data_IF_136696488538
#
_entry.id   IF_136696488538
#
_cell.length_a   1.000
_cell.length_b   1.000
_cell.length_c   1.000
_cell.angle_alpha   90.00
_cell.angle_beta   90.00
_cell.angle_gamma   90.00
#
_symmetry.space_group_name_H-M   'P 1'
#
loop_
_entity.id
_entity.type
_entity.pdbx_description
1 polymer ?
#
# COMPACT_ATOMS: atom_id res chain seq x y z
N UNK A 1 -15.35 1.82 17.43
CA UNK A 1 -16.28 0.89 16.79
C UNK A 1 -16.08 -0.35 16.38
N UNK A 2 -16.61 -1.05 16.36
CA UNK A 2 -16.29 -3.11 16.73
C UNK A 2 -16.98 -3.19 14.91
N UNK A 3 -15.56 -4.41 14.41
CA UNK A 3 -16.39 -4.19 13.02
C UNK A 3 -17.10 -5.67 13.08
N UNK A 4 -17.90 -4.90 11.73
CA UNK A 4 -19.02 -5.79 11.48
C UNK A 4 -18.36 -7.70 10.92
N UNK A 5 -18.91 -8.00 11.35
CA UNK A 5 -18.85 -9.86 11.21
C UNK A 5 -18.53 -10.20 9.91
N UNK A 6 -19.50 -9.37 9.26
CA UNK A 6 -20.12 -9.71 7.53
C UNK A 6 -18.76 -9.19 6.86
N UNK A 7 -18.11 -8.05 7.09
CA UNK A 7 -16.80 -7.97 6.66
C UNK A 7 -15.81 -8.24 6.72
N UNK A 8 -15.62 -8.42 7.67
CA UNK A 8 -14.71 -9.79 8.50
C UNK A 8 -14.69 -10.86 7.46
N UNK A 9 -15.87 -11.44 7.23
CA UNK A 9 -15.81 -12.71 6.68
C UNK A 9 -15.86 -12.71 5.26
N UNK A 10 -15.90 -11.28 4.62
CA UNK A 10 -15.50 -11.05 2.90
C UNK A 10 -14.09 -10.78 2.58
N UNK A 11 -13.50 -10.27 3.89
CA UNK A 11 -12.14 -10.02 3.67
C UNK A 11 -11.53 -11.49 4.00
N UNK A 12 -12.12 -12.43 5.04
CA UNK A 12 -11.51 -13.85 4.62
C UNK A 12 -11.64 -14.26 3.71
N UNK A 13 -12.92 -14.39 2.53
CA UNK A 13 -13.25 -14.51 1.20
C UNK A 13 -12.49 -14.09 0.65
N UNK A 14 -12.12 -13.11 -0.12
CA UNK A 14 -11.13 -12.48 -0.91
C UNK A 14 -9.53 -12.67 -0.81
N UNK A 15 -9.09 -13.15 0.64
CA UNK A 15 -7.40 -13.64 1.11
C UNK A 15 -7.73 -14.90 0.74
N UNK A 16 -8.42 -15.71 0.52
CA UNK A 16 -8.87 -16.96 0.86
C UNK A 16 -7.47 -17.80 -0.47
N UNK A 17 -7.12 -16.96 -1.28
CA UNK A 17 -6.32 -18.09 -2.46
C UNK A 17 -4.87 -17.28 -2.09
N UNK A 18 -4.30 -16.86 -1.02
CA UNK A 18 -3.17 -16.39 -0.88
C UNK A 18 -2.86 -17.38 0.55
N UNK A 19 -3.20 -18.12 0.98
CA UNK A 19 -3.09 -19.53 1.85
C UNK A 19 -4.59 -19.61 2.70
N UNK A 20 -4.02 -20.34 3.93
CA UNK A 20 -4.94 -20.52 5.50
C UNK A 20 -4.97 -19.18 5.87
N UNK A 21 -6.56 -18.62 5.84
CA UNK A 21 -6.70 -17.28 6.48
C UNK A 21 -7.18 -17.99 7.49
N UNK A 22 -6.54 -17.42 8.52
CA UNK A 22 -7.29 -17.19 10.20
C UNK A 22 -7.78 -15.86 10.78
N UNK A 23 -8.60 -15.86 11.70
CA UNK A 23 -9.08 -14.33 12.20
C UNK A 23 -9.17 -14.43 13.40
N UNK A 24 -8.91 -13.50 14.47
CA UNK A 24 -8.95 -13.69 15.69
C UNK A 24 -9.01 -12.13 16.38
N UNK A 25 -10.25 -11.87 16.78
CA UNK A 25 -11.19 -11.34 17.66
C UNK A 25 -10.09 -10.53 18.89
N UNK A 26 -9.61 -9.21 18.68
CA UNK A 26 -9.04 -8.67 19.84
C UNK A 26 -9.43 -7.15 20.27
N UNK A 27 -10.13 -6.93 21.24
CA UNK A 27 -10.46 -5.54 21.40
C UNK A 27 -11.16 -5.10 20.93
N UNK A 28 -12.54 -5.45 19.97
CA UNK A 28 -13.64 -5.19 19.01
C UNK A 28 -13.23 -5.29 17.50
N UNK A 29 -12.03 -5.25 17.23
CA UNK A 29 -11.54 -5.35 16.10
C UNK A 29 -10.96 -6.46 15.61
N UNK A 30 -10.09 -7.25 14.69
CA UNK A 30 -9.98 -8.69 14.34
C UNK A 30 -7.90 -8.76 13.82
N UNK A 31 -7.27 -9.68 14.63
CA UNK A 31 -6.16 -9.85 13.86
C UNK A 31 -5.88 -10.85 12.54
N UNK A 32 -5.75 -10.53 11.31
CA UNK A 32 -5.78 -11.75 10.47
C UNK A 32 -4.62 -12.44 9.94
N UNK A 33 -4.24 -13.56 9.92
CA UNK A 33 -3.58 -14.34 9.66
C UNK A 33 -3.46 -15.17 8.21
N UNK A 34 -2.46 -15.38 7.68
CA UNK A 34 -1.97 -16.40 6.50
C UNK A 34 -1.12 -17.25 6.84
N UNK A 35 -1.56 -18.49 6.83
CA UNK A 35 -0.29 -19.78 7.19
C UNK A 35 -0.01 -19.52 8.56
N UNK A 36 -0.50 -19.36 9.08
CA UNK A 36 -0.35 -18.66 10.90
C UNK A 36 0.71 -17.16 11.30
N UNK A 37 0.99 -16.65 10.25
CA UNK A 37 1.79 -15.24 10.52
C UNK A 37 0.26 -14.10 10.05
N UNK A 38 0.58 -13.40 11.28
CA UNK A 38 0.20 -12.11 11.25
C UNK A 38 0.48 -11.02 10.33
N UNK A 39 -0.31 -10.65 9.14
CA UNK A 39 -0.08 -10.23 8.15
C UNK A 39 -1.02 -8.58 8.11
N UNK A 40 -1.50 -8.52 9.08
CA UNK A 40 -2.64 -7.74 9.14
C UNK A 40 -3.64 -7.32 9.85
N UNK A 41 -4.52 -5.93 10.10
CA UNK A 41 -5.83 -5.96 11.01
C UNK A 41 -6.59 -5.49 9.97
N UNK A 42 -8.13 -6.21 11.08
CA UNK A 42 -9.11 -5.50 10.29
C UNK A 42 -9.41 -4.51 11.73
N UNK A 43 -9.72 -3.02 10.93
CA UNK A 43 -10.16 -2.39 12.46
C UNK A 43 -11.04 -1.32 11.77
N UNK A 44 -12.25 -1.06 12.33
CA UNK A 44 -13.42 -0.26 11.76
C UNK A 44 -13.85 -0.34 10.63
N UNK A 45 -14.03 -1.44 10.00
CA UNK A 45 -14.50 -1.99 8.90
C UNK A 45 -12.91 -2.18 7.57
N UNK A 46 -12.24 -1.55 8.16
CA UNK A 46 -10.83 -1.48 7.16
C UNK A 46 -9.84 -2.17 6.86
N UNK A 47 -9.51 -2.69 5.88
CA UNK A 47 -8.23 -3.64 5.89
C UNK A 47 -6.87 -2.76 6.23
N UNK A 48 -5.86 -3.60 7.18
CA UNK A 48 -4.59 -2.94 7.62
C UNK A 48 -3.68 -4.08 7.23
N UNK A 49 -2.43 -3.66 6.12
CA UNK A 49 -1.41 -4.99 6.12
C UNK A 49 -0.62 -4.25 6.15
N UNK A 50 0.37 -4.93 7.33
CA UNK A 50 1.90 -4.61 7.79
C UNK A 50 2.67 -4.26 6.89
N UNK A 51 3.29 -3.19 6.71
CA UNK A 51 4.17 -2.84 6.15
C UNK A 51 5.43 -3.80 5.92
N UNK A 52 5.81 -3.74 4.30
CA UNK A 52 6.96 -4.65 3.96
C UNK A 52 7.31 -4.48 2.74
N UNK A 53 8.52 -4.40 2.16
CA UNK A 53 9.07 -3.81 1.26
C UNK A 53 8.56 -4.22 -0.14
N UNK A 54 8.53 -5.68 -0.04
CA UNK A 54 7.76 -6.19 -1.39
C UNK A 54 6.69 -6.46 -1.45
N UNK A 55 5.45 -5.71 -0.38
CA UNK A 55 3.94 -5.63 -0.23
C UNK A 55 4.10 -4.37 -0.95
N UNK A 56 5.01 -3.18 -0.55
CA UNK A 56 4.72 -1.61 -0.88
C UNK A 56 5.05 -1.57 -2.42
N UNK A 57 6.27 -2.47 -3.13
CA UNK A 57 6.39 -2.64 -4.64
C UNK A 57 5.33 -3.57 -5.08
N UNK A 58 3.96 -3.37 -4.76
CA UNK A 58 2.79 -4.66 -5.55
C UNK A 58 1.40 -3.18 -5.13
N UNK A 59 1.90 -2.27 -4.34
CA UNK A 59 0.62 -1.47 -4.54
C UNK A 59 0.30 -0.14 -5.26
N UNK A 60 -0.73 -0.12 -5.72
CA UNK A 60 -0.89 0.89 -6.97
C UNK A 60 -0.95 2.24 -5.99
N UNK A 61 -1.00 2.48 -4.69
CA UNK A 61 -1.43 3.85 -4.16
C UNK A 61 -0.96 3.03 -2.59
N UNK A 62 0.30 3.58 -2.47
CA UNK A 62 0.62 3.70 -0.57
C UNK A 62 0.15 4.46 0.28
N UNK A 63 -0.98 4.39 0.63
CA UNK A 63 -1.73 5.12 1.89
C UNK A 63 -1.28 4.22 3.06
N UNK A 64 -0.51 5.16 4.06
CA UNK A 64 -0.27 4.46 5.54
C UNK A 64 -1.15 5.49 6.52
N UNK A 65 -1.26 4.38 7.53
CA UNK A 65 -2.70 4.95 7.79
C UNK A 65 -2.51 3.83 9.26
N UNK A 66 -2.52 4.57 10.60
CA UNK A 66 -2.73 3.78 12.04
C UNK A 66 -3.58 2.74 12.17
N UNK A 67 -4.16 1.84 12.30
CA UNK A 67 -5.40 1.38 12.65
C UNK A 67 -6.01 1.64 13.48
N UNK A 68 -5.29 1.99 14.62
CA UNK A 68 -5.89 2.22 16.03
C UNK A 68 -5.09 3.49 16.55
N UNK A 69 -5.28 4.50 17.28
CA UNK A 69 -4.50 5.38 17.58
C UNK A 69 -3.16 5.13 18.53
N UNK A 70 -2.06 5.68 18.65
CA UNK A 70 -1.06 5.06 19.08
C UNK A 70 -0.17 3.80 17.54
N UNK A 71 -1.10 3.06 17.21
CA UNK A 71 -0.70 2.08 16.88
C UNK A 71 0.82 2.49 15.74
N UNK A 72 1.39 1.62 15.44
CA UNK A 72 2.42 2.11 13.99
C UNK A 72 1.44 2.20 12.70
N UNK A 73 1.76 2.72 11.85
CA UNK A 73 1.90 3.24 10.45
C UNK A 73 1.34 1.59 9.91
N UNK A 74 0.13 1.23 9.26
CA UNK A 74 0.24 -0.03 7.91
C UNK A 74 -0.19 0.54 6.87
N UNK A 75 -0.13 -0.32 5.58
CA UNK A 75 -0.96 -0.22 4.32
C UNK A 75 -2.40 -0.59 4.59
N UNK A 76 -2.69 0.93 4.39
CA UNK A 76 -3.94 0.90 4.30
C UNK A 76 -5.03 0.60 2.52
N UNK A 77 -5.72 -0.42 3.10
CA UNK A 77 -5.84 -0.90 2.05
C UNK A 77 -8.03 -0.63 1.37
N UNK A 78 -7.75 0.23 0.12
CA UNK A 78 -9.22 0.44 -0.27
C UNK A 78 -9.50 -0.38 -1.51
N UNK A 79 -8.56 -1.17 -2.19
CA UNK A 79 -9.41 -2.30 -2.83
C UNK A 79 -9.22 -3.72 -2.31
N UNK A 80 -10.16 -3.40 -1.50
CA UNK A 80 -10.48 -4.81 -1.05
C UNK A 80 -11.67 -6.04 -1.53
N UNK A 81 -12.28 -5.46 -3.02
CA UNK A 81 -12.86 -6.07 -4.14
C UNK A 81 -12.51 -6.73 -5.03
N UNK A 82 -10.68 -6.45 -5.02
CA UNK A 82 -9.84 -7.02 -6.11
C UNK A 82 -9.29 -8.38 -5.28
N UNK A 83 -9.39 -9.63 -5.48
CA UNK A 83 -9.02 -10.67 -4.67
C UNK A 83 -7.69 -10.84 -5.27
N UNK A 84 -7.57 -10.98 -6.85
CA UNK A 84 -6.08 -11.04 -7.17
C UNK A 84 -5.24 -10.02 -6.67
N UNK A 85 -5.57 -8.99 -6.36
CA UNK A 85 -4.46 -7.81 -5.78
C UNK A 85 -4.45 -7.88 -4.28
N UNK A 86 -5.08 -8.56 -3.65
CA UNK A 86 -5.34 -8.41 -2.46
C UNK A 86 -4.19 -10.06 -1.99
N UNK A 87 -4.48 -10.76 -2.80
CA UNK A 87 -3.38 -12.40 -2.34
C UNK A 87 -2.36 -12.24 -3.04
N UNK A 88 -1.85 -11.17 -3.98
CA UNK A 88 -0.48 -10.93 -4.40
C UNK A 88 0.25 -9.90 -3.52
N UNK A 89 -0.43 -9.04 -2.66
CA UNK A 89 -0.32 -8.69 -1.72
C UNK A 89 0.42 -9.41 -0.84
N UNK A 90 -0.77 -10.21 0.32
CA UNK A 90 -0.15 -10.96 0.75
C UNK A 90 0.65 -11.99 0.79
N UNK A 91 0.63 -12.58 -0.53
CA UNK A 91 2.06 -13.53 -0.69
C UNK A 91 3.44 -12.68 -0.99
N UNK A 92 3.45 -11.68 -1.32
CA UNK A 92 4.22 -10.68 -1.24
C UNK A 92 4.76 -10.60 -0.21
N UNK A 93 3.71 -9.72 1.17
CA UNK A 93 4.36 -9.30 2.51
C UNK A 93 4.49 -10.84 3.42
N UNK A 94 4.28 -11.90 3.16
CA UNK A 94 4.31 -12.90 4.04
C UNK A 94 5.82 -13.46 4.44
N UNK A 95 6.80 -13.67 3.57
CA UNK A 95 8.03 -14.11 3.25
C UNK A 95 9.25 -13.21 4.10
N UNK A 96 8.47 -11.53 4.10
CA UNK A 96 9.39 -10.81 5.07
C UNK A 96 8.79 -10.97 6.43
N UNK A 97 7.61 -11.30 6.53
CA UNK A 97 7.34 -11.39 7.80
C UNK A 97 7.56 -12.86 8.62
N UNK A 98 7.60 -13.59 7.62
CA UNK A 98 8.49 -15.17 8.18
C UNK A 98 10.11 -14.51 8.71
N UNK A 99 10.75 -14.20 7.57
CA UNK A 99 12.14 -13.77 7.89
C UNK A 99 12.73 -13.27 9.73
N UNK A 100 11.08 -12.72 10.16
CA UNK A 100 11.79 -11.98 11.48
C UNK A 100 12.44 -11.06 11.44
N UNK A 101 12.53 -10.18 9.58
CA UNK A 101 13.63 -9.06 9.02
C UNK A 101 11.88 -7.88 8.87
N UNK A 102 11.25 -7.87 10.42
CA UNK A 102 10.41 -6.40 10.94
C UNK A 102 11.23 -5.90 11.04
N UNK A 103 11.46 -4.33 9.96
CA UNK A 103 11.81 -3.63 9.80
C UNK A 103 12.49 -2.51 10.97
N UNK A 104 13.71 -3.09 11.15
CA UNK A 104 14.67 -2.03 11.99
C UNK A 104 14.92 -1.11 11.18
N UNK A 105 14.27 0.38 11.68
CA UNK A 105 14.28 1.74 11.04
C UNK A 105 14.07 1.65 9.53
N UNK A 106 12.77 1.97 8.76
CA UNK A 106 13.12 2.28 7.78
C UNK A 106 13.87 3.66 7.80
N UNK A 107 14.76 3.70 6.65
CA UNK A 107 15.19 4.89 6.25
C UNK A 107 14.30 5.82 6.15
N UNK A 108 14.15 6.83 6.42
CA UNK A 108 12.35 7.56 5.95
C UNK A 108 12.42 8.00 4.94
N UNK A 109 10.85 7.24 4.93
CA UNK A 109 9.90 7.06 3.73
C UNK A 109 9.83 8.85 3.12
N UNK A 110 10.67 8.86 2.02
CA UNK A 110 10.62 10.22 1.07
C UNK A 110 9.05 10.73 0.82
N UNK A 111 8.81 10.70 1.80
CA UNK A 111 7.01 11.51 1.52
C UNK A 111 7.28 13.06 0.40
N UNK A 112 7.68 13.07 -0.76
CA UNK A 112 7.87 14.05 -1.25
C UNK A 112 6.34 14.62 -1.46
N UNK A 113 6.12 16.08 -1.37
CA UNK A 113 4.89 16.76 -1.85
C UNK A 113 5.36 17.65 -2.71
N UNK A 114 5.69 17.89 -4.02
CA UNK A 114 6.38 18.16 -4.66
C UNK A 114 5.39 20.12 -5.30
N UNK A 115 5.52 20.98 -5.25
CA UNK A 115 4.87 22.12 -5.65
C UNK A 115 5.18 22.83 -6.66
N UNK A 116 6.02 22.34 -7.86
CA UNK A 116 6.61 22.23 -9.36
C UNK A 116 6.44 21.02 -10.17
N UNK A 117 6.41 21.56 -11.38
CA UNK A 117 7.12 20.39 -11.98
C UNK A 117 8.21 20.19 -12.62
N UNK A 118 8.73 21.34 -12.28
CA UNK A 118 10.36 21.39 -12.28
C UNK A 118 10.81 21.25 -10.89
N UNK A 119 10.19 20.73 -9.90
CA UNK A 119 11.30 19.69 -8.78
C UNK A 119 11.51 18.52 -8.96
N UNK A 120 12.81 18.43 -8.47
CA UNK A 120 13.35 16.99 -8.66
C UNK A 120 12.56 15.34 -7.63
N UNK A 121 12.88 15.08 -8.70
CA UNK A 121 12.30 13.21 -7.88
C UNK A 121 13.34 12.86 -6.97
N UNK A 122 12.69 13.08 -5.55
CA UNK A 122 13.65 12.31 -4.21
C UNK A 122 13.84 10.88 -4.95
N UNK A 123 15.12 10.15 -3.92
CA UNK A 123 15.35 8.92 -3.91
C UNK A 123 14.46 8.24 -2.88
N UNK A 124 13.97 7.18 -3.69
CA UNK A 124 12.90 6.36 -2.43
C UNK A 124 11.80 7.31 -2.35
N UNK A 125 11.09 7.81 -3.43
CA UNK A 125 10.23 8.54 -3.36
C UNK A 125 8.80 7.07 -3.17
N UNK A 126 7.92 7.71 -2.34
CA UNK A 126 6.52 7.16 -1.78
C UNK A 126 5.57 7.57 -2.68
N UNK A 127 4.47 6.56 -3.01
CA UNK A 127 3.50 7.00 -3.67
C UNK A 127 1.93 7.44 -3.07
N UNK A 128 2.14 8.37 -2.64
CA UNK A 128 1.30 9.23 -1.70
C UNK A 128 0.17 9.21 -2.27
N UNK A 129 -0.91 9.74 -1.17
CA UNK A 129 -1.90 10.29 -1.65
C UNK A 129 -1.78 12.13 -1.86
N UNK A 130 -0.81 12.50 -1.10
CA UNK A 130 -0.55 14.08 -1.56
C UNK A 130 0.08 13.73 -3.22
N UNK A 131 0.86 13.52 -3.29
CA UNK A 131 1.21 12.85 -4.49
C UNK A 131 0.88 12.88 -5.93
N UNK A 132 -0.29 12.16 -5.74
CA UNK A 132 -1.24 11.25 -6.34
C UNK A 132 -2.09 12.60 -6.92
N UNK A 133 -2.41 13.60 -5.85
CA UNK A 133 -3.00 14.61 -6.03
C UNK A 133 -2.55 15.75 -6.96
N UNK A 134 -1.15 15.96 -6.68
CA UNK A 134 -0.28 16.93 -7.87
C UNK A 134 -0.59 16.03 -9.36
N UNK A 135 -0.54 15.11 -9.58
CA UNK A 135 -0.52 14.09 -10.51
C UNK A 135 -1.60 14.20 -11.22
N UNK A 136 -2.84 14.25 -10.53
CA UNK A 136 -4.33 14.46 -10.91
C UNK A 136 -4.51 15.56 -11.53
N UNK A 137 -3.58 16.84 -10.92
CA UNK A 137 -4.13 18.28 -11.37
C UNK A 137 -3.57 18.21 -12.81
N UNK A 138 -2.35 17.10 -13.63
CA UNK A 138 -1.57 17.40 -14.96
C UNK A 138 -2.28 16.12 -15.87
N UNK A 139 -2.50 15.39 -15.33
CA UNK A 139 -2.96 13.98 -15.94
C UNK A 139 -4.60 13.61 -16.07
N UNK A 140 -5.35 14.43 -15.25
CA UNK A 140 -6.57 14.36 -15.17
C UNK A 140 -7.27 13.31 -14.02
N UNK A 141 -8.58 13.89 -13.65
CA UNK A 141 -9.11 13.06 -12.26
C UNK A 141 -9.07 11.50 -12.73
N UNK A 142 -8.93 10.64 -11.67
CA UNK A 142 -8.74 9.52 -11.70
C UNK A 142 -7.53 8.32 -11.89
N UNK A 143 -6.87 9.79 -12.22
CA UNK A 143 -5.13 9.01 -11.97
C UNK A 143 -4.79 7.98 -11.08
N UNK A 144 -4.26 6.87 -11.41
CA UNK A 144 -3.38 6.01 -10.43
C UNK A 144 -1.97 5.61 -10.65
N UNK A 145 -1.39 5.38 -9.97
CA UNK A 145 -0.62 4.74 -10.42
C UNK A 145 -0.24 3.51 -10.62
N UNK A 146 0.18 2.84 -11.83
CA UNK A 146 0.31 1.66 -12.40
C UNK A 146 2.01 1.05 -11.68
N UNK A 147 1.89 0.20 -11.48
CA UNK A 147 3.23 -0.62 -11.02
C UNK A 147 4.60 -0.30 -12.14
N UNK A 148 4.79 0.16 -13.58
CA UNK A 148 5.31 0.26 -14.17
C UNK A 148 5.74 1.71 -13.82
N UNK A 149 4.88 2.74 -13.59
CA UNK A 149 4.89 3.84 -13.14
C UNK A 149 5.57 4.43 -12.24
N UNK A 150 5.47 3.56 -10.87
CA UNK A 150 5.97 3.67 -9.84
C UNK A 150 7.44 3.34 -9.69
N UNK A 151 7.77 1.84 -10.53
CA UNK A 151 8.85 1.43 -10.57
C UNK A 151 10.44 2.44 -11.41
N UNK A 152 9.58 3.22 -12.78
CA UNK A 152 9.71 4.24 -13.32
C UNK A 152 10.43 5.97 -12.53
N UNK A 153 9.31 6.25 -11.49
CA UNK A 153 9.78 6.79 -10.19
C UNK A 153 11.26 6.87 -9.53
N UNK A 154 11.11 5.50 -8.85
CA UNK A 154 11.92 5.32 -7.98
C UNK A 154 13.46 4.81 -8.96
N UNK A 155 13.59 4.31 -10.23
CA UNK A 155 14.68 4.43 -11.02
C UNK A 155 14.93 5.45 -11.47
N UNK A 156 14.37 6.60 -11.47
CA UNK A 156 14.87 8.05 -12.24
C UNK A 156 14.68 9.26 -11.54
N UNK A 157 14.98 8.81 -10.00
CA UNK A 157 15.05 10.11 -8.80
C UNK A 157 16.83 10.60 -9.49
N UNK A 158 16.23 12.24 -8.97
CA UNK A 158 17.36 13.28 -10.11
C UNK A 158 16.31 14.48 -11.40
N UNK A 159 15.66 12.92 -11.99
CA UNK A 159 14.62 14.18 -13.10
C UNK A 159 13.64 14.76 -12.65
N UNK A 160 12.91 15.38 -13.15
CA UNK A 160 11.80 16.48 -12.96
C UNK A 160 10.12 15.59 -12.64
N UNK A 161 9.59 16.07 -11.88
CA UNK A 161 8.20 16.07 -12.08
C UNK A 161 7.35 16.33 -13.62
N UNK A 162 7.82 16.89 -14.75
CA UNK A 162 7.88 17.31 -15.72
C UNK A 162 8.07 15.89 -16.40
N UNK A 163 9.19 15.74 -16.93
CA UNK A 163 9.65 14.26 -17.32
C UNK A 163 8.55 13.27 -16.94
N UNK A 164 8.21 13.01 -15.56
CA UNK A 164 7.70 12.06 -14.94
C UNK A 164 5.89 12.16 -15.79
N UNK A 165 5.27 13.24 -15.57
CA UNK A 165 4.11 13.34 -16.41
C UNK A 165 4.43 13.03 -17.85
N UNK A 166 5.29 13.44 -18.78
CA UNK A 166 5.70 12.54 -20.21
C UNK A 166 5.54 11.40 -19.98
N UNK A 167 6.54 10.75 -19.38
CA UNK A 167 6.76 9.04 -19.17
C UNK A 167 5.42 8.61 -19.15
N UNK A 168 4.49 9.03 -18.08
CA UNK A 168 2.90 8.37 -17.64
C UNK A 168 2.29 8.61 -19.27
N UNK A 169 2.43 9.47 -19.59
CA UNK A 169 1.56 10.10 -21.12
C UNK A 169 2.04 8.59 -22.41
N UNK A 170 3.51 8.75 -22.21
CA UNK A 170 3.77 7.40 -23.24
C UNK A 170 3.63 5.41 -22.70
N UNK A 171 3.50 5.46 -21.25
CA UNK A 171 3.11 4.21 -20.64
C UNK A 171 1.68 4.17 -20.58
N UNK A 172 0.76 4.95 -21.14
CA UNK A 172 -0.76 4.68 -21.29
C UNK A 172 -1.15 4.72 -22.53
N UNK A 173 -0.21 5.10 -23.52
CA UNK A 173 -0.95 5.00 -25.24
C UNK A 173 -1.29 3.53 -25.47
#
# INVERSE_FOLDING_TARGET
>A
MACNPDFVQFIVDQCSGAGEIAVKKMMGDYCIYCDGVLFGLICDNNLYIKQTDAGEAILDEVVLRPPYPSARDHFYITNVDDRDYLEDIIRATLPELMSGKSKAKRSAVNRQVPTSLDDAIAPNIVCSQDLRAFFEQYLGKGFRFKVGFQSWLRENAGLTFRDAVEAYKSLVK
#
